data_IF_985164293629
#
_entry.id   IF_985164293629
#
_cell.length_a   1.000
_cell.length_b   1.000
_cell.length_c   1.000
_cell.angle_alpha   90.00
_cell.angle_beta   90.00
_cell.angle_gamma   90.00
#
_symmetry.space_group_name_H-M   'P 1'
#
loop_
_entity.id
_entity.type
_entity.pdbx_description
1 polymer ?
#
# COMPACT_ATOMS: atom_id res chain seq x y z
N UNK A 1 -15.11 2.30 -6.16
CA UNK A 1 -13.60 2.01 -6.03
C UNK A 1 -13.97 0.72 -6.94
N UNK A 2 -13.36 -0.06 -7.69
CA UNK A 2 -13.90 -0.99 -8.37
C UNK A 2 -12.55 -2.41 -8.27
N UNK A 3 -13.20 -3.87 -8.39
CA UNK A 3 -12.80 -4.84 -8.18
C UNK A 3 -12.61 -5.42 -9.82
N UNK A 4 -11.37 -5.75 -10.50
CA UNK A 4 -10.94 -6.95 -11.56
C UNK A 4 -11.37 -7.61 -11.20
N UNK A 5 -12.12 -8.47 -12.02
CA UNK A 5 -12.52 -9.86 -12.02
C UNK A 5 -12.29 -10.52 -13.24
N UNK A 6 -12.67 -11.84 -13.39
CA UNK A 6 -12.60 -12.83 -14.58
C UNK A 6 -13.67 -12.50 -15.48
N UNK A 7 -14.97 -11.79 -15.47
CA UNK A 7 -15.86 -10.73 -15.80
C UNK A 7 -15.97 -9.46 -16.54
N UNK A 8 -14.97 -8.48 -15.70
CA UNK A 8 -14.61 -7.20 -16.08
C UNK A 8 -14.36 -6.40 -14.37
N UNK A 9 -15.04 -5.04 -14.54
CA UNK A 9 -15.32 -4.58 -13.20
C UNK A 9 -16.54 -4.36 -12.57
N UNK A 10 -16.10 -4.74 -10.97
CA UNK A 10 -17.22 -4.79 -10.65
C UNK A 10 -17.17 -3.80 -9.34
N UNK A 11 -18.04 -2.86 -9.00
CA UNK A 11 -18.26 -1.51 -7.73
C UNK A 11 -17.82 -2.45 -6.62
N UNK A 12 -17.30 -1.98 -5.71
CA UNK A 12 -16.79 -2.87 -4.39
C UNK A 12 -18.15 -2.84 -3.77
N UNK A 13 -18.89 -1.16 -3.72
CA UNK A 13 -20.06 -1.48 -2.75
C UNK A 13 -20.97 -2.59 -3.94
N UNK A 14 -21.18 -2.79 -4.94
CA UNK A 14 -22.37 -3.57 -4.91
C UNK A 14 -22.27 -5.51 -4.72
N UNK A 15 -21.03 -5.29 -4.25
CA UNK A 15 -20.34 -7.32 -3.54
C UNK A 15 -21.28 -7.04 -1.94
N UNK A 16 -21.87 -7.96 -1.91
CA UNK A 16 -22.82 -7.95 -0.72
C UNK A 16 -22.22 -9.19 0.03
N UNK A 17 -21.51 -10.59 -0.27
CA UNK A 17 -20.27 -11.50 -0.15
C UNK A 17 -19.41 -11.62 -0.78
N UNK A 18 -18.23 -11.46 -0.60
CA UNK A 18 -17.11 -12.29 -0.46
C UNK A 18 -16.12 -13.23 0.52
N UNK A 19 -15.75 -14.17 -0.37
CA UNK A 19 -15.60 -15.54 0.07
C UNK A 19 -13.90 -15.62 -0.12
N UNK A 20 -12.89 -15.49 0.75
CA UNK A 20 -11.73 -15.63 0.76
C UNK A 20 -11.11 -17.20 0.55
N UNK A 21 -10.85 -17.68 -0.87
CA UNK A 21 -9.93 -18.97 -0.84
C UNK A 21 -8.26 -18.92 -0.78
N UNK A 22 -8.28 -20.25 -1.57
CA UNK A 22 -6.86 -20.11 -1.19
C UNK A 22 -6.33 -19.92 -2.55
N UNK A 23 -6.46 -19.65 -3.77
CA UNK A 23 -5.81 -18.75 -5.42
C UNK A 23 -7.02 -17.47 -5.45
N UNK A 24 -7.93 -17.76 -5.00
CA UNK A 24 -9.02 -16.37 -5.36
C UNK A 24 -9.98 -15.70 -4.50
N UNK A 25 -10.74 -14.80 -4.09
CA UNK A 25 -12.29 -14.42 -4.01
C UNK A 25 -13.54 -14.68 -5.09
N UNK A 26 -14.36 -15.82 -4.34
CA UNK A 26 -15.48 -15.74 -4.96
C UNK A 26 -16.19 -14.31 -4.35
N UNK A 27 -17.00 -13.83 -5.00
CA UNK A 27 -18.04 -12.67 -4.71
C UNK A 27 -19.33 -12.47 -4.86
N UNK A 28 -20.43 -12.41 -4.46
CA UNK A 28 -21.48 -12.42 -4.63
C UNK A 28 -21.91 -10.62 -4.98
N UNK A 29 -22.39 -10.57 -5.92
CA UNK A 29 -23.07 -9.31 -6.39
C UNK A 29 -24.26 -9.29 -7.23
N UNK A 30 -25.46 -8.15 -7.23
CA UNK A 30 -26.16 -7.92 -7.91
C UNK A 30 -27.73 -9.13 -7.83
N UNK A 31 -27.69 -9.87 -8.07
CA UNK A 31 -29.21 -10.65 -7.97
C UNK A 31 -28.68 -11.86 -8.05
N UNK A 32 -27.95 -12.39 -7.12
CA UNK A 32 -26.76 -13.63 -6.84
C UNK A 32 -26.25 -13.88 -7.93
N UNK A 33 -25.04 -13.25 -8.59
CA UNK A 33 -24.54 -13.67 -9.61
C UNK A 33 -23.18 -13.47 -8.76
N UNK A 34 -22.38 -14.57 -9.12
CA UNK A 34 -20.90 -14.64 -8.74
C UNK A 34 -20.24 -14.68 -10.02
N UNK A 35 -19.14 -13.98 -9.19
CA UNK A 35 -17.69 -13.96 -10.16
C UNK A 35 -16.21 -14.19 -9.34
N UNK A 36 -15.25 -14.04 -10.24
CA UNK A 36 -13.98 -14.46 -9.07
C UNK A 36 -12.98 -13.47 -9.52
N UNK A 37 -12.18 -13.07 -8.53
CA UNK A 37 -11.31 -11.69 -8.35
C UNK A 37 -9.55 -12.82 -7.98
N UNK A 38 -9.01 -12.24 -8.55
CA UNK A 38 -8.07 -12.65 -8.09
C UNK A 38 -7.57 -12.30 -6.13
N UNK A 39 -6.58 -12.75 -5.68
CA UNK A 39 -6.17 -11.97 -4.60
C UNK A 39 -5.81 -10.59 -4.53
N UNK A 40 -4.34 -10.51 -5.51
CA UNK A 40 -4.31 -9.24 -5.92
C UNK A 40 -5.10 -8.10 -6.39
N UNK A 41 -5.91 -8.47 -7.23
CA UNK A 41 -6.71 -7.46 -7.46
C UNK A 41 -8.04 -7.08 -6.56
N UNK A 42 -8.51 -8.08 -5.61
CA UNK A 42 -9.70 -7.93 -4.23
C UNK A 42 -8.24 -7.78 -3.34
N UNK A 43 -7.35 -7.57 -3.10
CA UNK A 43 -6.43 -6.84 -1.65
C UNK A 43 -6.22 -5.13 -2.34
N UNK A 44 -5.59 -4.62 -3.33
CA UNK A 44 -5.67 -3.70 -4.25
C UNK A 44 -7.11 -2.93 -3.64
N UNK A 45 -7.99 -3.29 -4.50
CA UNK A 45 -9.34 -2.89 -3.95
C UNK A 45 -9.84 -2.28 -2.80
N UNK A 46 -10.11 -3.45 -1.80
CA UNK A 46 -9.35 -3.04 -0.70
C UNK A 46 -8.96 -1.80 -0.04
N UNK A 47 -7.31 -1.94 -0.48
CA UNK A 47 -6.93 -0.56 -0.39
C UNK A 47 -6.68 0.76 -0.77
N UNK A 48 -7.58 0.44 -1.99
CA UNK A 48 -7.71 1.60 -2.36
C UNK A 48 -9.24 2.70 -2.18
N UNK A 49 -9.92 1.59 -1.15
CA UNK A 49 -11.13 2.11 -0.79
C UNK A 49 -11.20 2.86 0.30
N UNK A 50 -10.89 4.30 0.61
CA UNK A 50 -10.86 5.18 1.98
C UNK A 50 -11.98 4.98 3.13
N UNK A 51 -11.56 4.41 4.10
CA UNK A 51 -13.43 4.72 4.63
C UNK A 51 -13.17 5.59 5.58
N UNK A 52 -12.06 6.45 6.03
CA UNK A 52 -11.68 7.96 6.99
C UNK A 52 -10.56 8.35 6.33
N UNK A 53 -10.63 9.84 6.06
CA UNK A 53 -9.81 9.97 6.02
C UNK A 53 -8.85 11.40 6.80
N UNK A 54 -7.80 11.69 7.07
CA UNK A 54 -7.12 12.70 8.02
C UNK A 54 -6.32 13.50 7.52
N UNK A 55 -5.74 14.59 7.79
CA UNK A 55 -4.79 15.25 7.13
C UNK A 55 -3.49 14.58 7.76
N UNK A 56 -2.42 14.74 6.91
CA UNK A 56 -0.90 14.44 7.49
C UNK A 56 -0.68 15.88 7.61
N UNK A 57 0.73 15.59 8.87
CA UNK A 57 1.45 16.81 9.33
C UNK A 57 2.22 17.45 8.28
N UNK A 58 2.49 18.27 8.18
CA UNK A 58 3.24 19.05 7.25
C UNK A 58 4.78 18.53 7.77
N UNK A 59 5.22 18.53 6.60
CA UNK A 59 7.05 17.50 6.14
C UNK A 59 6.60 16.09 6.52
N UNK A 60 5.88 15.61 6.35
CA UNK A 60 5.37 13.98 6.30
C UNK A 60 6.20 13.56 4.96
N UNK A 61 6.68 12.51 4.18
CA UNK A 61 6.77 12.17 2.87
C UNK A 61 7.27 10.33 2.69
N UNK A 62 6.19 10.29 1.87
CA UNK A 62 6.51 8.63 1.34
C UNK A 62 8.25 8.73 0.94
N UNK A 63 9.09 8.20 0.91
CA UNK A 63 10.85 7.67 0.46
C UNK A 63 10.51 6.78 -0.21
N UNK A 64 11.02 6.92 -1.33
CA UNK A 64 11.77 5.93 -2.92
C UNK A 64 12.74 5.92 -3.17
N UNK A 65 13.49 4.96 -2.79
CA UNK A 65 14.96 4.72 -2.98
C UNK A 65 15.05 3.81 -4.52
N UNK A 66 15.86 4.07 -5.07
CA UNK A 66 16.40 3.48 -6.82
C UNK A 66 17.80 3.56 -6.62
N UNK A 67 17.91 3.04 -7.34
CA UNK A 67 19.21 2.65 -8.00
C UNK A 67 19.04 3.19 -9.33
N UNK A 68 19.53 4.47 -9.93
CA UNK A 68 19.33 4.54 -11.37
C UNK A 68 21.01 4.76 -12.38
N UNK A 69 21.41 4.35 -12.86
CA UNK A 69 22.28 4.25 -13.58
C UNK A 69 23.83 4.11 -13.09
N UNK A 70 23.38 3.06 -11.80
CA UNK A 70 24.21 3.31 -10.78
C UNK A 70 24.52 4.09 -9.93
N UNK A 71 23.71 5.49 -9.49
CA UNK A 71 23.63 6.25 -8.45
C UNK A 71 22.28 6.15 -7.48
N UNK A 72 22.58 5.37 -6.85
CA UNK A 72 21.68 5.86 -5.25
C UNK A 72 21.19 6.88 -5.61
N UNK A 73 19.90 7.29 -5.50
CA UNK A 73 18.89 8.12 -5.65
C UNK A 73 17.37 7.78 -4.80
N UNK A 74 16.84 8.94 -3.50
CA UNK A 74 16.00 8.76 -3.11
C UNK A 74 15.39 10.02 -3.43
N UNK A 75 13.73 9.77 -3.77
CA UNK A 75 12.74 10.50 -3.94
C UNK A 75 11.73 10.93 -2.90
N UNK A 76 11.24 11.90 -2.65
CA UNK A 76 10.27 12.33 -1.68
C UNK A 76 9.14 12.46 -2.13
N UNK A 77 8.10 11.80 -1.88
CA UNK A 77 6.96 12.04 -2.25
C UNK A 77 5.38 12.71 -0.76
N UNK A 78 4.92 13.81 -1.50
CA UNK A 78 4.33 14.92 -0.07
C UNK A 78 3.28 13.69 0.26
N UNK A 79 3.09 13.34 1.31
CA UNK A 79 2.00 12.70 2.25
C UNK A 79 1.09 13.53 2.78
N UNK A 80 -0.61 13.78 1.75
CA UNK A 80 -1.32 14.96 1.80
C UNK A 80 -2.22 14.82 3.06
N UNK A 81 -2.74 13.27 3.30
CA UNK A 81 -3.37 12.76 4.13
C UNK A 81 -2.79 11.36 4.64
N UNK A 82 -3.69 10.79 5.10
CA UNK A 82 -3.94 9.84 5.85
C UNK A 82 -5.29 9.08 5.54
N UNK A 83 -5.17 7.72 5.36
CA UNK A 83 -6.47 6.97 5.43
C UNK A 83 -6.45 5.78 6.02
N UNK A 84 -7.92 5.44 6.81
CA UNK A 84 -7.98 3.74 7.20
C UNK A 84 -8.88 3.35 5.96
N UNK A 85 -8.40 2.31 5.44
CA UNK A 85 -9.09 1.41 4.08
C UNK A 85 -9.97 0.81 3.92
N UNK A 86 -10.51 -0.13 3.41
CA UNK A 86 -11.73 -1.46 3.45
C UNK A 86 -10.92 -2.02 4.13
N UNK A 87 -9.79 -2.52 3.89
CA UNK A 87 -8.85 -3.29 4.29
C UNK A 87 -8.49 -3.11 6.25
N UNK A 88 -8.86 -2.32 6.44
CA UNK A 88 -8.62 -1.47 7.91
C UNK A 88 -7.13 -1.14 8.18
N UNK A 89 -6.54 -0.98 7.18
CA UNK A 89 -5.09 -0.72 7.82
C UNK A 89 -4.68 0.48 7.35
N UNK A 90 -4.03 1.35 7.89
CA UNK A 90 -3.62 3.14 7.59
C UNK A 90 -2.78 2.94 6.75
N UNK A 91 -2.81 3.81 5.74
CA UNK A 91 -2.56 4.37 4.80
C UNK A 91 -2.13 5.93 4.32
N UNK A 92 -0.89 5.98 4.13
CA UNK A 92 -0.86 7.76 3.21
C UNK A 92 -1.24 7.58 1.92
N UNK A 93 -1.86 9.10 1.67
CA UNK A 93 -2.28 9.71 0.80
C UNK A 93 -1.31 10.63 0.00
N UNK A 94 -1.00 10.02 -1.46
CA UNK A 94 0.07 11.55 -1.67
C UNK A 94 -0.87 11.75 -3.22
N UNK A 95 0.06 12.42 -4.01
CA UNK A 95 -0.11 12.97 -5.66
C UNK A 95 -0.89 11.98 -6.58
N UNK A 96 0.07 10.24 -6.09
CA UNK A 96 -0.12 9.37 -6.89
C UNK A 96 -1.39 8.47 -6.09
N UNK A 97 -1.86 8.94 -5.40
CA UNK A 97 -3.25 8.00 -4.78
C UNK A 97 -2.85 7.30 -3.34
N UNK A 98 -3.70 6.33 -3.21
CA UNK A 98 -3.61 5.71 -1.82
C UNK A 98 -2.12 4.95 -1.58
N UNK A 99 -1.03 4.94 -0.64
CA UNK A 99 -0.08 4.21 -0.66
C UNK A 99 0.87 4.82 -1.64
N UNK A 100 0.78 5.18 -2.70
CA UNK A 100 1.47 5.76 -3.64
C UNK A 100 1.64 5.25 -4.83
N UNK A 101 0.56 4.16 -4.87
CA UNK A 101 -0.68 3.14 -5.99
C UNK A 101 0.32 2.17 -5.88
N UNK A 102 1.47 2.03 -4.49
CA UNK A 102 2.27 1.08 -4.81
C UNK A 102 1.69 -0.45 -3.46
N UNK A 103 2.22 -1.47 -4.02
CA UNK A 103 1.81 -2.92 -3.40
C UNK A 103 1.85 -2.97 -1.92
N UNK A 104 3.32 -2.41 -1.78
CA UNK A 104 4.12 -2.23 -0.53
C UNK A 104 4.25 -0.65 -0.18
N UNK A 105 3.60 -0.99 1.34
CA UNK A 105 3.72 0.59 1.67
C UNK A 105 5.31 1.18 2.17
N UNK A 106 5.31 2.20 1.12
CA UNK A 106 6.86 2.90 1.32
C UNK A 106 7.10 3.37 2.52
N UNK A 107 8.40 3.74 2.89
CA UNK A 107 8.96 4.09 4.36
C UNK A 107 8.54 5.43 4.15
N UNK A 108 7.86 5.92 5.27
CA UNK A 108 7.24 7.06 5.55
C UNK A 108 8.54 8.31 6.62
N UNK A 109 8.78 9.26 6.04
CA UNK A 109 9.80 9.96 6.61
C UNK A 109 8.65 11.21 7.64
N UNK A 110 8.79 10.91 8.80
CA UNK A 110 8.03 12.41 9.91
C UNK A 110 8.65 13.66 9.87
N UNK A 111 7.73 14.60 10.09
CA UNK A 111 8.58 15.94 10.41
C UNK A 111 9.26 15.93 11.43
N UNK A 112 9.38 14.94 12.49
CA UNK A 112 10.30 14.97 13.59
C UNK A 112 11.95 14.62 12.90
N UNK A 113 11.93 13.80 11.95
CA UNK A 113 13.16 13.33 11.40
C UNK A 113 13.19 11.73 11.61
N UNK A 114 12.50 11.24 12.13
CA UNK A 114 11.82 9.80 12.15
C UNK A 114 11.45 8.98 10.77
N UNK A 115 11.55 7.79 10.49
CA UNK A 115 11.47 7.13 9.43
C UNK A 115 10.86 5.92 9.54
N UNK A 116 9.48 5.42 9.38
CA UNK A 116 8.60 4.67 9.63
C UNK A 116 8.80 3.84 8.36
N UNK A 117 9.26 1.98 8.84
CA UNK A 117 8.83 0.84 7.91
C UNK A 117 7.61 0.31 8.11
N UNK A 118 6.65 0.24 7.31
CA UNK A 118 5.68 -0.53 7.75
C UNK A 118 6.11 -1.90 8.14
N UNK A 119 5.58 -2.53 8.98
CA UNK A 119 5.57 -3.69 9.52
C UNK A 119 7.09 -4.59 9.84
N UNK A 120 8.06 -3.63 9.73
CA UNK A 120 9.56 -4.15 10.29
C UNK A 120 10.09 -3.12 11.37
N UNK A 121 10.72 -2.01 11.08
CA UNK A 121 11.38 -1.26 11.75
C UNK A 121 11.06 0.52 11.92
N UNK A 122 11.01 1.07 12.53
CA UNK A 122 11.45 2.37 13.06
C UNK A 122 12.48 3.52 12.90
N UNK A 123 13.33 3.67 12.17
CA UNK A 123 14.67 4.10 11.96
C UNK A 123 14.49 5.88 12.75
N UNK A 124 15.95 5.81 13.93
CA UNK A 124 15.25 7.47 14.52
C UNK A 124 15.58 8.50 13.61
N UNK A 125 16.34 8.02 13.05
CA UNK A 125 16.72 9.48 11.76
C UNK A 125 17.10 9.12 10.34
N UNK A 126 16.56 9.66 9.42
CA UNK A 126 16.40 9.59 8.00
C UNK A 126 17.79 9.00 7.24
N UNK A 127 18.99 9.87 7.85
CA UNK A 127 20.24 9.66 7.17
C UNK A 127 20.58 7.85 7.53
N UNK A 128 20.51 7.24 8.70
CA UNK A 128 20.50 5.47 9.35
C UNK A 128 19.42 4.80 8.08
N UNK A 129 18.62 5.21 7.68
CA UNK A 129 17.80 4.61 7.14
C UNK A 129 18.28 4.67 5.41
N UNK A 130 18.95 5.75 5.07
CA UNK A 130 18.83 6.31 3.70
C UNK A 130 20.55 5.34 3.66
N UNK A 131 21.55 5.39 4.45
CA UNK A 131 22.53 4.40 4.46
C UNK A 131 22.51 3.31 4.68
N UNK A 132 21.38 2.41 5.42
CA UNK A 132 20.75 1.39 5.12
C UNK A 132 20.36 1.05 3.63
N UNK A 133 19.71 1.64 3.10
CA UNK A 133 19.06 1.28 1.59
C UNK A 133 20.17 1.51 0.75
N UNK A 134 21.06 2.87 0.82
CA UNK A 134 22.14 2.39 -0.43
C UNK A 134 22.78 0.94 -0.13
N UNK A 135 23.43 0.71 1.50
CA UNK A 135 23.98 -0.71 1.46
C UNK A 135 23.10 -1.75 0.57
N UNK A 136 21.79 -1.82 0.83
CA UNK A 136 21.08 -2.85 0.01
C UNK A 136 20.42 -3.70 1.52
N UNK A 137 20.46 -3.31 2.69
CA UNK A 137 19.96 -3.23 4.31
C UNK A 137 18.93 -3.69 4.23
N UNK A 138 18.11 -2.92 3.63
CA UNK A 138 16.93 -2.99 3.74
C UNK A 138 16.21 -3.87 3.26
N UNK A 139 15.90 -5.03 4.12
CA UNK A 139 15.02 -6.23 3.72
C UNK A 139 14.12 -6.05 2.90
N UNK A 140 14.23 -6.64 1.75
CA UNK A 140 13.27 -6.46 1.10
C UNK A 140 11.80 -7.20 1.43
N UNK A 141 10.89 -6.39 1.13
CA UNK A 141 9.50 -7.10 1.66
C UNK A 141 9.47 -9.08 1.65
N UNK A 142 8.99 -9.32 3.01
CA UNK A 142 9.27 -10.48 3.08
C UNK A 142 9.17 -11.49 1.88
N UNK A 143 9.92 -11.82 0.99
CA UNK A 143 9.49 -12.98 0.01
C UNK A 143 9.36 -14.35 1.47
N UNK A 144 8.40 -14.42 1.39
CA UNK A 144 7.33 -15.56 2.01
C UNK A 144 7.85 -16.66 2.09
N UNK A 145 8.44 -17.44 2.37
CA UNK A 145 9.30 -18.48 2.95
C UNK A 145 7.72 -19.51 3.01
N UNK A 146 7.25 -19.91 1.88
CA UNK A 146 5.65 -21.07 2.05
C UNK A 146 6.76 -21.72 2.39
N UNK A 147 6.49 -22.40 3.71
CA UNK A 147 6.76 -23.64 4.21
C UNK A 147 5.48 -24.58 3.98
#
# INVERSE_FOLDING_TARGET
MFVSTDDGEIPLSSIRTAVRRRDAVTLVYGDDEETRATLASWDQALRDTPQQVFPAESGTYLLHAAVEKGVFAVSRSKVLAWCISADRILYPISTEGVNGSERDTPPVLHPDGTVDVYGDHTYDIYQFWAEAAEAGLLLKPRERLIA
#
